data_IF_815739340076
#
_entry.id   IF_815739340076
#
_cell.length_a   1.000
_cell.length_b   1.000
_cell.length_c   1.000
_cell.angle_alpha   90.00
_cell.angle_beta   90.00
_cell.angle_gamma   90.00
#
_symmetry.space_group_name_H-M   'P 1'
#
loop_
_entity.id
_entity.type
_entity.pdbx_description
1 polymer ?
#
# COMPACT_ATOMS: atom_id res chain seq x y z
N UNK A 1 -17.17 -38.32 29.85
CA UNK A 1 -17.80 -38.08 31.06
C UNK A 1 -18.09 -36.70 31.79
N UNK A 2 -19.01 -36.44 31.90
CA UNK A 2 -19.56 -35.23 32.05
C UNK A 2 -19.60 -34.53 33.61
N UNK A 3 -19.42 -33.28 33.75
CA UNK A 3 -20.36 -31.96 35.20
C UNK A 3 -20.16 -31.21 34.79
N UNK A 4 -20.69 -30.19 34.34
CA UNK A 4 -22.37 -29.45 35.05
C UNK A 4 -22.13 -28.69 36.18
N UNK A 5 -22.15 -26.99 36.25
CA UNK A 5 -23.28 -26.24 36.76
C UNK A 5 -22.90 -26.34 38.00
N UNK A 6 -23.01 -25.29 38.36
CA UNK A 6 -24.21 -24.59 38.90
C UNK A 6 -24.51 -22.43 38.85
N UNK A 7 -25.85 -21.92 38.88
CA UNK A 7 -26.28 -20.78 38.52
C UNK A 7 -27.01 -20.13 39.48
N UNK A 8 -26.93 -19.09 39.79
CA UNK A 8 -27.94 -18.27 40.47
C UNK A 8 -27.48 -17.54 41.76
N UNK A 9 -28.44 -16.91 42.26
CA UNK A 9 -28.64 -15.30 41.44
C UNK A 9 -29.10 -14.33 42.74
N UNK A 10 -28.51 -13.47 42.85
CA UNK A 10 -29.85 -12.17 43.47
C UNK A 10 -29.34 -10.68 42.92
N UNK A 11 -30.78 -10.22 42.61
CA UNK A 11 -30.69 -8.85 41.88
C UNK A 11 -31.19 -8.06 43.38
N UNK A 12 -31.19 -6.57 43.53
CA UNK A 12 -31.96 -5.43 44.09
C UNK A 12 -31.72 -5.03 45.04
N UNK A 13 -31.89 -3.61 45.29
CA UNK A 13 -31.65 -2.63 44.75
C UNK A 13 -31.00 -1.10 45.65
N UNK A 14 -30.93 0.13 44.98
CA UNK A 14 -31.79 1.40 45.20
C UNK A 14 -30.66 2.30 44.50
N UNK A 15 -31.28 3.19 44.36
CA UNK A 15 -30.38 4.67 43.90
C UNK A 15 -30.28 5.58 44.63
N UNK A 16 -29.52 6.16 45.23
CA UNK A 16 -29.41 7.25 46.36
C UNK A 16 -28.35 7.98 45.99
N UNK A 17 -27.82 9.28 45.93
CA UNK A 17 -26.29 10.01 45.63
C UNK A 17 -26.26 10.37 46.98
N UNK A 18 -24.96 10.19 46.97
CA UNK A 18 -24.06 11.23 47.89
C UNK A 18 -22.51 11.59 47.33
N UNK A 19 -21.99 12.83 47.01
CA UNK A 19 -20.96 13.71 47.61
C UNK A 19 -21.15 14.24 48.76
N UNK A 20 -20.02 14.92 49.75
CA UNK A 20 -18.84 14.66 49.48
C UNK A 20 -17.53 14.64 51.01
N UNK A 21 -16.68 14.37 50.35
CA UNK A 21 -15.13 14.82 51.28
C UNK A 21 -13.85 14.55 51.28
N UNK A 22 -12.96 14.98 51.09
CA UNK A 22 -11.51 14.80 51.02
C UNK A 22 -11.13 14.21 52.49
N UNK A 23 -9.30 13.67 51.71
CA UNK A 23 -8.75 13.62 52.37
C UNK A 23 -7.08 13.14 51.45
N UNK A 24 -5.90 13.97 52.09
CA UNK A 24 -4.85 13.96 51.55
C UNK A 24 -4.12 12.74 51.58
N UNK A 25 -2.84 12.34 50.32
CA UNK A 25 -1.92 12.68 50.22
C UNK A 25 -0.82 11.66 51.18
N UNK A 26 0.77 11.38 50.58
CA UNK A 26 1.63 11.83 49.72
C UNK A 26 2.02 10.89 48.92
N UNK A 27 3.25 11.62 47.95
CA UNK A 27 3.97 11.53 47.01
C UNK A 27 5.43 10.73 47.18
N UNK A 28 5.76 10.02 46.68
CA UNK A 28 7.34 9.50 47.09
C UNK A 28 8.02 9.21 46.08
N UNK A 29 8.90 10.26 45.36
CA UNK A 29 10.00 10.87 44.71
C UNK A 29 11.04 9.87 45.15
N UNK A 30 11.74 8.47 43.64
CA UNK A 30 13.47 8.46 44.37
C UNK A 30 14.21 8.92 43.02
N UNK A 31 14.63 9.77 43.55
CA UNK A 31 15.97 10.48 42.49
C UNK A 31 17.74 9.50 43.20
N UNK A 32 18.28 8.52 42.73
CA UNK A 32 19.24 8.49 43.09
C UNK A 32 20.46 8.91 41.54
N UNK A 33 21.27 9.72 41.71
CA UNK A 33 21.91 10.39 40.30
C UNK A 33 23.52 9.99 40.95
N UNK A 34 24.30 9.99 40.00
CA UNK A 34 25.77 10.07 39.52
C UNK A 34 26.40 9.10 40.22
N UNK A 35 27.83 8.74 39.44
CA UNK A 35 29.00 8.92 38.77
C UNK A 35 29.52 8.00 38.02
N UNK A 36 30.34 8.53 37.12
CA UNK A 36 31.87 7.98 36.35
C UNK A 36 32.33 6.85 35.83
N UNK A 37 32.72 7.29 34.71
CA UNK A 37 33.79 6.42 34.03
C UNK A 37 35.44 6.95 34.48
N UNK A 38 36.56 6.13 35.18
CA UNK A 38 37.15 6.00 33.74
C UNK A 38 38.15 4.48 33.88
N UNK A 39 38.81 4.03 32.97
CA UNK A 39 39.68 3.47 33.03
C UNK A 39 40.35 1.78 32.65
N UNK A 40 40.62 1.64 31.27
CA UNK A 40 41.72 0.76 31.17
C UNK A 40 42.21 -0.58 32.25
N UNK A 41 41.64 -1.93 32.46
CA UNK A 41 42.19 -2.74 33.22
C UNK A 41 42.42 -3.78 32.26
N UNK A 42 43.70 -4.16 32.03
CA UNK A 42 44.29 -5.60 31.31
C UNK A 42 44.50 -6.11 32.85
N UNK A 43 43.99 -7.57 32.50
CA UNK A 43 44.15 -8.73 33.36
C UNK A 43 43.99 -9.68 32.29
N UNK A 44 45.25 -10.34 32.03
CA UNK A 44 45.26 -11.67 31.32
C UNK A 44 45.39 -12.54 31.63
N UNK A 45 43.89 -13.58 31.51
CA UNK A 45 44.20 -14.64 32.40
C UNK A 45 43.50 -15.94 31.34
N UNK A 46 44.47 -16.68 30.24
CA UNK A 46 44.38 -17.63 29.43
C UNK A 46 43.67 -18.64 29.75
N UNK A 47 42.19 -18.85 29.04
CA UNK A 47 41.19 -20.62 28.92
C UNK A 47 41.00 -20.67 27.67
N UNK A 48 41.46 -21.40 27.18
CA UNK A 48 41.17 -21.70 25.70
C UNK A 48 39.70 -22.57 25.30
N UNK A 49 39.20 -21.97 24.25
CA UNK A 49 37.53 -21.36 23.39
C UNK A 49 36.54 -22.72 23.62
N UNK A 50 35.30 -22.21 24.05
CA UNK A 50 34.35 -22.81 23.84
C UNK A 50 33.25 -21.88 23.68
N UNK A 51 32.84 -22.19 22.62
CA UNK A 51 31.62 -21.73 21.81
C UNK A 51 30.73 -20.40 22.68
N UNK A 52 31.40 -19.41 22.71
CA UNK A 52 30.27 -17.90 22.50
C UNK A 52 29.97 -18.09 20.99
N UNK A 53 28.47 -18.46 20.98
CA UNK A 53 28.12 -18.26 19.61
C UNK A 53 27.57 -17.19 19.70
N UNK A 54 28.30 -15.90 19.12
CA UNK A 54 28.08 -14.70 18.29
C UNK A 54 26.81 -14.82 17.85
N UNK A 55 25.45 -14.66 18.36
CA UNK A 55 24.65 -14.38 17.86
C UNK A 55 24.62 -13.20 17.06
N UNK A 56 25.24 -12.97 16.00
CA UNK A 56 25.19 -11.92 14.55
C UNK A 56 23.57 -11.85 14.57
N UNK A 57 23.27 -10.82 15.47
CA UNK A 57 21.63 -10.69 14.94
C UNK A 57 21.38 -9.89 13.43
N UNK A 58 21.22 -11.07 13.04
CA UNK A 58 20.77 -10.97 11.68
C UNK A 58 19.62 -9.61 11.93
N UNK A 59 19.92 -8.72 10.97
CA UNK A 59 18.40 -7.68 11.48
C UNK A 59 17.56 -8.76 10.42
N UNK A 60 16.11 -8.28 10.89
CA UNK A 60 15.10 -9.12 11.04
C UNK A 60 14.99 -8.13 8.77
N UNK A 61 14.66 -8.88 7.90
CA UNK A 61 15.04 -8.13 6.76
C UNK A 61 13.23 -7.75 6.52
N UNK A 62 13.19 -6.74 7.27
CA UNK A 62 11.50 -6.59 6.89
C UNK A 62 12.43 -4.66 5.86
N UNK A 63 13.53 -4.33 5.90
CA UNK A 63 13.91 -3.26 4.95
C UNK A 63 14.13 -3.35 3.72
N UNK A 64 13.50 -4.51 3.15
CA UNK A 64 13.28 -4.63 1.74
C UNK A 64 12.73 -5.31 1.89
N UNK A 65 10.77 -4.60 1.31
CA UNK A 65 9.88 -5.76 0.25
C UNK A 65 10.35 -6.54 -0.61
N UNK A 66 11.24 -7.66 -0.66
CA UNK A 66 12.22 -8.36 -1.39
C UNK A 66 11.18 -8.10 -2.72
N UNK A 67 11.78 -7.49 -3.78
CA UNK A 67 11.64 -7.90 -5.05
C UNK A 67 10.74 -8.96 -6.06
N UNK A 68 10.36 -10.21 -5.16
CA UNK A 68 9.76 -11.31 -5.22
C UNK A 68 8.51 -11.47 -5.57
N UNK A 69 7.96 -10.66 -5.35
CA UNK A 69 6.76 -10.45 -5.03
C UNK A 69 5.83 -9.06 -6.03
N UNK A 70 5.48 -9.08 -7.07
CA UNK A 70 5.39 -8.40 -8.24
C UNK A 70 4.20 -9.27 -9.30
N UNK A 71 3.31 -8.76 -9.67
CA UNK A 71 3.41 -8.77 -11.18
C UNK A 71 2.61 -10.10 -11.95
N UNK A 72 2.60 -10.99 -10.63
CA UNK A 72 1.55 -12.44 -10.73
C UNK A 72 0.54 -12.39 -12.08
N UNK A 73 -0.37 -11.27 -12.13
CA UNK A 73 -1.68 -11.08 -12.88
C UNK A 73 -1.09 -10.71 -14.07
N UNK A 74 -0.04 -10.72 -14.50
CA UNK A 74 0.77 -10.04 -15.86
C UNK A 74 0.01 -8.85 -16.40
N UNK A 75 -0.33 -7.91 -15.93
CA UNK A 75 -1.46 -6.84 -16.42
C UNK A 75 -1.24 -5.51 -15.73
N UNK A 76 -0.12 -5.81 -14.66
CA UNK A 76 0.25 -4.28 -13.79
C UNK A 76 0.78 -3.45 -14.99
N UNK A 77 0.45 -1.93 -14.69
CA UNK A 77 0.74 -0.74 -15.62
C UNK A 77 2.01 0.04 -14.89
N UNK A 78 2.38 -0.25 -14.16
CA UNK A 78 3.23 0.71 -12.75
C UNK A 78 4.68 -0.06 -11.90
N UNK A 79 5.30 0.80 -11.67
CA UNK A 79 6.36 0.41 -10.47
C UNK A 79 6.00 1.03 -9.68
N UNK A 80 5.99 1.28 -8.44
CA UNK A 80 6.19 2.18 -7.49
C UNK A 80 7.10 2.29 -6.61
N UNK A 81 7.68 3.26 -6.10
CA UNK A 81 9.57 3.20 -5.96
C UNK A 81 9.70 4.63 -5.09
N UNK A 82 10.48 4.42 -4.51
CA UNK A 82 10.70 6.21 -3.98
C UNK A 82 12.01 6.89 -4.53
N UNK A 83 12.23 7.82 -4.94
CA UNK A 83 12.87 8.95 -5.30
C UNK A 83 14.59 8.49 -4.87
N UNK A 84 15.27 8.60 -6.62
CA UNK A 84 16.63 7.92 -6.63
C UNK A 84 16.85 6.41 -6.33
N UNK A 85 15.93 5.59 -6.09
CA UNK A 85 16.36 4.26 -5.37
C UNK A 85 16.34 3.69 -6.69
N UNK A 86 17.61 2.50 -6.65
CA UNK A 86 17.36 1.55 -7.90
C UNK A 86 16.33 0.59 -7.91
N UNK A 87 15.81 0.48 -8.87
CA UNK A 87 15.10 -0.53 -9.34
C UNK A 87 15.57 -2.05 -9.42
N UNK A 88 15.06 -3.00 -8.51
CA UNK A 88 14.96 -4.41 -8.59
C UNK A 88 14.99 -5.14 -9.31
N UNK A 89 16.04 -6.50 -10.33
CA UNK A 89 15.67 -7.36 -11.49
C UNK A 89 14.32 -8.06 -11.07
N UNK A 90 13.43 -8.16 -10.35
CA UNK A 90 12.08 -8.62 -10.08
C UNK A 90 11.06 -7.24 -11.12
N UNK A 91 11.67 -5.95 -10.50
CA UNK A 91 10.47 -4.91 -11.12
C UNK A 91 11.24 -4.53 -12.74
N UNK A 92 12.70 -5.00 -13.18
CA UNK A 92 12.88 -4.71 -14.58
C UNK A 92 12.05 -6.02 -15.16
N UNK A 93 12.14 -7.41 -14.41
CA UNK A 93 11.67 -8.27 -15.76
C UNK A 93 10.13 -8.04 -15.41
N UNK A 94 9.79 -8.10 -14.78
CA UNK A 94 8.51 -7.29 -14.88
C UNK A 94 7.64 -6.20 -15.96
N UNK A 95 8.53 -5.31 -16.05
CA UNK A 95 8.64 -4.14 -17.09
C UNK A 95 8.61 -4.93 -18.06
N UNK A 96 9.93 -5.54 -18.23
CA UNK A 96 10.31 -6.23 -19.40
C UNK A 96 8.57 -7.42 -20.11
N UNK A 97 8.15 -8.14 -18.99
CA UNK A 97 7.34 -9.06 -19.57
C UNK A 97 6.02 -8.50 -20.07
N UNK A 98 5.87 -7.22 -19.46
CA UNK A 98 4.35 -6.62 -19.39
C UNK A 98 4.74 -5.59 -21.04
N UNK A 99 6.07 -5.25 -21.21
CA UNK A 99 6.56 -4.12 -22.15
C UNK A 99 6.92 -4.40 -23.48
N UNK A 100 7.56 -5.66 -23.20
CA UNK A 100 8.12 -6.66 -23.99
C UNK A 100 9.87 -6.28 -24.11
N UNK A 101 10.64 -7.07 -24.93
CA UNK A 101 12.19 -6.76 -24.51
C UNK A 101 12.93 -5.56 -25.59
N UNK A 102 12.08 -4.73 -26.47
CA UNK A 102 12.85 -3.82 -27.02
C UNK A 102 11.71 -2.14 -26.22
N UNK A 103 11.10 -2.35 -25.29
CA UNK A 103 10.32 -1.17 -24.61
C UNK A 103 12.10 -0.21 -24.15
N UNK A 104 12.16 0.71 -24.05
CA UNK A 104 13.63 1.56 -23.79
C UNK A 104 12.69 2.71 -22.47
N UNK A 105 14.14 2.91 -22.07
CA UNK A 105 13.23 4.15 -21.17
C UNK A 105 13.64 5.69 -21.67
N UNK A 106 12.71 6.86 -21.79
CA UNK A 106 12.94 7.59 -21.87
C UNK A 106 14.49 8.25 -21.12
N UNK A 107 15.75 8.90 -21.67
CA UNK A 107 16.48 9.06 -21.15
C UNK A 107 16.35 10.51 -20.79
N UNK A 108 16.72 11.60 -19.43
CA UNK A 108 17.14 12.69 -19.25
C UNK A 108 18.58 12.72 -18.82
N UNK A 109 19.35 12.95 -19.84
CA UNK A 109 21.01 12.95 -19.25
C UNK A 109 21.07 14.09 -18.52
N UNK A 110 21.24 14.16 -17.28
CA UNK A 110 21.51 14.59 -16.29
C UNK A 110 23.16 15.14 -16.22
N UNK A 111 23.29 16.73 -15.81
CA UNK A 111 24.38 17.33 -15.64
C UNK A 111 25.74 16.39 -15.20
N UNK A 112 25.29 15.66 -13.94
CA UNK A 112 26.11 14.69 -13.72
C UNK A 112 26.94 13.32 -13.79
N UNK A 113 26.04 13.42 -14.91
CA UNK A 113 26.40 11.81 -15.33
C UNK A 113 25.89 10.69 -15.11
N UNK A 114 24.74 10.89 -13.96
CA UNK A 114 23.96 9.75 -13.90
C UNK A 114 22.48 9.69 -14.93
N UNK A 115 22.46 7.88 -14.71
CA UNK A 115 21.76 7.71 -16.10
C UNK A 115 20.33 8.06 -14.88
N UNK A 116 19.27 8.87 -15.35
CA UNK A 116 17.89 8.97 -15.14
C UNK A 116 16.53 8.59 -15.89
N UNK A 117 15.58 7.69 -15.11
CA UNK A 117 14.19 7.80 -16.44
C UNK A 117 13.23 9.08 -16.43
N UNK A 118 13.21 8.97 -17.67
CA UNK A 118 13.00 10.27 -18.55
C UNK A 118 12.20 11.38 -18.07
N UNK A 119 11.63 11.99 -19.01
CA UNK A 119 10.82 13.22 -18.71
C UNK A 119 9.59 12.87 -17.95
N UNK A 120 9.37 13.63 -16.56
CA UNK A 120 7.60 13.32 -16.24
C UNK A 120 6.40 14.17 -17.24
N UNK A 121 5.32 13.33 -17.13
CA UNK A 121 4.42 14.09 -17.98
C UNK A 121 4.17 15.59 -17.10
N UNK A 122 4.80 16.45 -17.92
CA UNK A 122 4.32 17.88 -17.43
C UNK A 122 4.23 18.48 -19.00
N UNK A 123 2.82 18.79 -19.64
CA UNK A 123 2.73 19.16 -20.75
C UNK A 123 2.66 20.85 -20.35
N UNK A 124 3.44 21.63 -21.14
CA UNK A 124 3.71 22.91 -21.59
C UNK A 124 4.39 23.86 -20.08
N UNK A 125 5.54 24.50 -20.18
CA UNK A 125 6.16 25.18 -18.92
C UNK A 125 6.37 24.67 -18.31
N UNK A 126 7.26 24.04 -18.30
CA UNK A 126 9.12 24.31 -17.19
C UNK A 126 9.92 25.72 -17.73
N UNK A 127 9.96 26.66 -17.06
CA UNK A 127 10.90 27.76 -17.49
C UNK A 127 12.37 27.15 -18.24
N UNK A 128 12.96 27.95 -19.08
CA UNK A 128 13.75 27.47 -19.59
C UNK A 128 14.70 28.08 -18.75
N UNK A 129 15.38 27.12 -17.69
CA UNK A 129 16.76 27.15 -16.99
C UNK A 129 17.62 25.79 -17.49
N UNK A 130 18.23 25.73 -18.24
CA UNK A 130 18.99 24.86 -18.82
C UNK A 130 18.94 23.39 -19.08
N UNK A 131 18.80 23.68 -20.74
CA UNK A 131 19.29 22.68 -21.57
C UNK A 131 18.47 21.36 -21.67
N UNK A 132 17.64 20.83 -21.96
CA UNK A 132 16.70 19.59 -22.13
C UNK A 132 17.11 19.31 -23.88
N UNK A 133 18.31 19.21 -24.10
CA UNK A 133 18.22 19.05 -25.65
C UNK A 133 17.53 17.35 -25.97
N UNK A 134 16.22 17.33 -26.43
CA UNK A 134 15.93 16.05 -27.57
C UNK A 134 15.57 14.44 -26.57
N UNK A 135 14.46 14.15 -26.45
CA UNK A 135 14.56 13.04 -25.72
C UNK A 135 15.12 11.96 -26.52
N UNK A 136 15.99 11.15 -26.25
CA UNK A 136 16.78 10.28 -26.47
C UNK A 136 16.22 8.82 -26.15
N UNK A 137 15.99 7.86 -26.91
CA UNK A 137 15.94 6.72 -26.56
C UNK A 137 16.81 6.34 -25.51
N UNK A 138 16.97 5.52 -24.61
CA UNK A 138 17.70 5.18 -23.75
C UNK A 138 17.95 3.45 -23.92
N UNK A 139 18.86 3.07 -23.19
CA UNK A 139 19.21 2.12 -23.20
C UNK A 139 18.15 0.69 -23.05
N UNK A 140 17.74 -0.64 -23.63
CA UNK A 140 16.97 -1.60 -23.15
C UNK A 140 16.38 -1.47 -21.84
N UNK A 141 14.85 -1.27 -21.64
CA UNK A 141 14.24 -2.06 -20.08
C UNK A 141 14.89 -3.44 -19.57
N UNK A 142 16.11 -3.34 -18.72
CA UNK A 142 16.45 -4.15 -17.93
C UNK A 142 17.95 -4.60 -17.93
N UNK A 143 18.68 -3.38 -18.02
CA UNK A 143 19.86 -3.36 -17.89
C UNK A 143 20.21 -3.10 -16.21
N UNK A 144 20.87 -3.88 -15.19
CA UNK A 144 20.98 -3.37 -13.66
C UNK A 144 21.61 -1.66 -13.47
N UNK A 145 21.36 -1.71 -12.49
CA UNK A 145 21.66 0.09 -12.29
C UNK A 145 20.66 0.88 -12.80
N UNK A 146 19.42 1.28 -12.93
CA UNK A 146 18.43 1.63 -13.26
C UNK A 146 18.09 2.20 -12.06
N UNK A 147 17.84 3.91 -12.17
CA UNK A 147 17.40 4.34 -10.85
C UNK A 147 15.91 5.30 -11.16
N UNK A 148 15.44 4.96 -9.91
CA UNK A 148 14.29 6.04 -10.46
C UNK A 148 14.15 7.36 -10.14
N UNK A 149 13.81 8.34 -10.90
CA UNK A 149 13.63 9.57 -10.87
C UNK A 149 13.72 9.99 -9.78
N UNK A 150 14.71 11.50 -9.30
CA UNK A 150 14.76 12.36 -7.85
C UNK A 150 13.25 13.22 -7.60
N UNK A 151 12.36 13.66 -8.60
CA UNK A 151 11.49 14.07 -8.70
C UNK A 151 10.32 12.91 -8.29
N UNK A 152 9.45 13.24 -7.53
CA UNK A 152 7.97 12.52 -7.41
C UNK A 152 6.97 12.74 -8.70
N UNK A 153 6.59 11.90 -9.66
CA UNK A 153 5.38 12.02 -10.36
C UNK A 153 5.67 10.49 -10.98
N UNK A 154 4.53 10.42 -12.29
CA UNK A 154 3.97 9.31 -13.17
C UNK A 154 5.18 9.42 -14.12
N UNK A 155 6.29 8.95 -14.72
CA UNK A 155 7.53 8.50 -15.75
C UNK A 155 7.19 7.17 -16.58
N UNK A 156 6.23 7.96 -17.64
CA UNK A 156 6.09 6.47 -18.46
C UNK A 156 7.01 6.13 -19.66
N UNK A 157 7.26 5.19 -20.09
CA UNK A 157 8.50 4.19 -20.73
C UNK A 157 7.97 4.93 -22.18
N UNK A 158 9.27 4.71 -22.76
CA UNK A 158 9.60 5.53 -24.57
C UNK A 158 9.00 3.69 -25.23
N UNK A 159 9.07 3.99 -26.52
CA UNK A 159 9.40 2.71 -27.66
C UNK A 159 9.75 3.70 -28.52
N UNK A 160 10.84 3.18 -29.69
CA UNK A 160 10.88 3.91 -31.23
C UNK A 160 9.89 3.62 -31.49
N UNK A 161 9.18 4.44 -32.47
CA UNK A 161 8.77 4.94 -33.54
C UNK A 161 8.93 3.85 -34.68
N UNK A 162 8.30 3.77 -36.02
CA UNK A 162 8.76 3.29 -37.07
C UNK A 162 9.99 4.03 -38.13
N UNK A 163 10.30 5.47 -37.29
CA UNK A 163 11.23 6.20 -37.86
C UNK A 163 12.64 6.24 -36.95
N UNK A 164 12.47 5.26 -35.20
CA UNK A 164 13.22 5.23 -34.65
C UNK A 164 13.34 6.19 -33.83
N UNK A 165 12.11 7.13 -33.69
CA UNK A 165 12.23 7.98 -32.58
C UNK A 165 11.21 7.77 -31.61
N UNK A 166 11.57 8.60 -30.01
CA UNK A 166 11.13 8.29 -28.99
C UNK A 166 9.23 8.29 -28.81
N UNK A 167 8.34 7.23 -28.52
CA UNK A 167 7.27 7.92 -28.62
C UNK A 167 6.75 7.15 -26.74
N UNK A 168 6.20 7.76 -26.31
CA UNK A 168 5.82 7.10 -25.00
C UNK A 168 5.22 6.18 -24.94
N UNK A 169 5.71 4.98 -24.39
CA UNK A 169 4.69 3.48 -23.86
C UNK A 169 3.55 3.40 -23.17
N UNK A 170 2.08 3.17 -23.73
CA UNK A 170 1.42 3.81 -22.89
C UNK A 170 0.79 2.51 -22.12
N UNK A 171 1.73 1.38 -21.83
CA UNK A 171 1.79 0.30 -21.20
C UNK A 171 2.39 0.14 -19.75
N UNK A 172 3.26 0.60 -19.60
CA UNK A 172 4.42 1.07 -18.69
C UNK A 172 4.71 2.68 -17.65
N UNK A 173 4.54 2.71 -16.50
CA UNK A 173 5.28 3.48 -16.30
C UNK A 173 6.52 3.04 -14.58
N UNK A 174 6.79 4.20 -14.46
CA UNK A 174 7.46 4.21 -12.99
C UNK A 174 6.92 5.35 -11.97
N UNK A 175 6.01 4.82 -11.37
CA UNK A 175 5.30 6.00 -10.07
C UNK A 175 6.65 6.48 -8.67
N UNK A 176 7.35 7.84 -9.30
CA UNK A 176 8.32 7.88 -8.12
C UNK A 176 7.40 8.81 -7.21
N UNK A 177 7.29 8.16 -5.60
CA UNK A 177 6.62 8.98 -4.55
C UNK A 177 7.04 10.23 -3.76
N UNK A 178 6.39 10.70 -3.27
CA UNK A 178 6.79 11.81 -2.57
C UNK A 178 7.13 11.03 -0.94
N UNK A 179 8.26 11.17 -0.35
CA UNK A 179 8.60 10.80 0.70
C UNK A 179 7.47 11.40 1.66
N UNK A 180 7.61 10.06 2.57
CA UNK A 180 6.51 10.41 3.96
C UNK A 180 7.06 11.49 4.80
N UNK A 181 8.13 11.44 4.64
CA UNK A 181 8.76 12.97 5.71
C UNK A 181 8.73 14.06 4.68
N UNK A 182 8.34 14.38 3.69
CA UNK A 182 7.81 15.79 3.02
C UNK A 182 6.29 15.97 3.74
N UNK A 183 5.44 15.25 4.86
CA UNK A 183 4.64 15.52 5.11
C UNK A 183 4.81 16.44 6.72
N UNK A 184 4.43 17.55 6.80
CA UNK A 184 4.71 18.07 7.42
C UNK A 184 3.32 17.89 8.76
N UNK A 185 3.41 17.70 9.87
CA UNK A 185 2.30 17.28 10.84
C UNK A 185 0.78 16.37 10.16
N UNK A 186 -0.06 16.85 9.97
CA UNK A 186 -1.29 16.42 9.72
C UNK A 186 -1.36 16.53 8.17
N UNK A 187 -0.43 17.71 7.38
CA UNK A 187 -0.94 18.17 5.88
C UNK A 187 0.69 17.28 5.05
N UNK A 188 0.15 17.45 4.00
CA UNK A 188 1.33 17.29 2.99
C UNK A 188 0.26 18.23 1.58
N UNK A 189 1.33 19.36 0.98
CA UNK A 189 1.13 20.28 0.25
C UNK A 189 -0.58 20.98 0.09
N UNK A 190 -1.10 20.94 1.13
CA UNK A 190 -2.25 21.25 1.33
C UNK A 190 -3.31 20.27 1.29
N UNK A 191 -3.25 19.23 1.13
CA UNK A 191 -3.98 17.87 1.32
C UNK A 191 -3.94 17.21 3.03
N UNK A 192 -4.83 17.10 3.46
CA UNK A 192 -5.19 16.60 5.13
C UNK A 192 -5.25 15.54 4.98
N UNK A 193 -3.66 14.93 5.77
CA UNK A 193 -3.29 13.30 5.64
C UNK A 193 -3.84 12.58 7.09
N UNK A 194 -3.61 13.71 7.85
CA UNK A 194 -4.06 13.62 9.29
C UNK A 194 -2.60 12.20 9.49
N UNK A 195 -2.66 11.72 11.21
CA UNK A 195 -1.48 10.98 11.70
C UNK A 195 -2.05 10.08 11.57
N UNK A 196 -1.02 8.75 11.36
CA UNK A 196 -0.68 7.26 11.32
C UNK A 196 -1.11 7.01 13.14
N UNK A 197 -1.83 6.23 13.48
CA UNK A 197 -1.46 5.61 15.00
C UNK A 197 -0.70 5.64 15.04
N UNK A 198 0.02 4.72 14.58
CA UNK A 198 2.14 4.16 14.88
C UNK A 198 3.10 5.35 14.52
N UNK A 199 2.38 6.68 13.94
CA UNK A 199 3.11 7.51 13.39
C UNK A 199 3.78 7.99 14.78
N UNK A 200 5.83 8.10 14.63
CA UNK A 200 6.88 7.99 15.66
C UNK A 200 7.35 7.21 16.68
N UNK A 201 6.12 5.71 16.03
CA UNK A 201 6.37 4.65 17.02
C UNK A 201 7.46 3.62 16.75
N UNK A 202 8.41 4.31 15.26
CA UNK A 202 9.51 3.36 15.08
C UNK A 202 9.13 1.74 14.23
N UNK A 203 8.34 1.84 14.13
CA UNK A 203 7.69 0.14 13.84
C UNK A 203 7.98 -0.41 12.45
N UNK A 204 8.63 -1.30 12.31
CA UNK A 204 9.32 -1.69 11.15
C UNK A 204 8.44 -2.83 10.65
N UNK A 205 7.01 -3.49 10.84
CA UNK A 205 6.27 -4.50 10.48
C UNK A 205 5.00 -3.33 9.01
N UNK A 206 4.11 -4.70 8.89
CA UNK A 206 3.03 -4.50 8.35
C UNK A 206 2.14 -2.72 8.84
N UNK A 207 2.36 -2.35 10.48
CA UNK A 207 1.91 -1.36 10.52
C UNK A 207 2.72 -0.42 10.59
N UNK A 208 3.66 0.12 9.89
CA UNK A 208 4.41 0.80 9.94
C UNK A 208 3.80 1.50 9.29
N UNK A 209 4.11 3.17 8.97
CA UNK A 209 3.77 4.18 8.19
C UNK A 209 4.36 4.06 6.90
N UNK A 210 3.46 4.24 5.60
CA UNK A 210 3.99 4.30 4.09
C UNK A 210 4.96 4.51 4.16
N UNK A 211 6.53 4.31 3.41
CA UNK A 211 7.66 4.89 2.90
C UNK A 211 7.42 6.42 2.25
N UNK A 212 5.92 6.48 1.34
CA UNK A 212 5.50 7.64 0.87
C UNK A 212 4.56 7.61 0.04
N UNK A 213 3.74 8.43 -0.80
CA UNK A 213 2.96 8.58 -1.07
C UNK A 213 3.24 9.10 -2.64
N UNK A 214 1.89 8.23 -3.38
CA UNK A 214 1.69 8.78 -4.71
C UNK A 214 1.00 9.85 -4.64
N UNK A 215 1.45 10.50 -5.39
CA UNK A 215 1.12 12.39 -6.16
C UNK A 215 -0.01 12.05 -6.85
N UNK A 216 -1.54 12.26 -6.97
CA UNK A 216 -3.04 12.29 -7.83
C UNK A 216 -3.17 13.77 -7.84
N UNK A 217 -2.54 14.09 -9.23
CA UNK A 217 -3.18 15.40 -9.87
C UNK A 217 -4.25 15.21 -10.37
N UNK A 218 -5.09 16.49 -11.21
CA UNK A 218 -6.43 16.27 -11.75
C UNK A 218 -6.00 15.87 -12.78
N UNK A 219 -4.98 15.84 -13.79
CA UNK A 219 -4.55 15.33 -15.35
C UNK A 219 -4.29 13.58 -15.36
N UNK A 220 -3.25 13.28 -13.79
CA UNK A 220 -2.88 11.94 -13.57
C UNK A 220 -3.85 10.84 -13.35
N UNK A 221 -5.26 11.79 -12.24
CA UNK A 221 -5.76 10.94 -11.75
C UNK A 221 -6.87 9.40 -12.22
N UNK A 222 -6.74 9.30 -13.70
CA UNK A 222 -7.14 8.65 -14.51
C UNK A 222 -6.08 8.20 -15.32
N UNK A 223 -4.93 7.89 -14.67
CA UNK A 223 -3.69 6.63 -15.18
C UNK A 223 -4.21 5.09 -14.50
N UNK A 224 -4.15 4.39 -15.47
CA UNK A 224 -4.77 3.24 -15.61
C UNK A 224 -2.98 2.35 -14.38
N UNK A 225 -3.16 2.03 -13.11
CA UNK A 225 -2.11 1.28 -12.10
C UNK A 225 -2.12 -0.31 -12.87
N UNK A 226 -3.18 -1.15 -13.62
CA UNK A 226 -3.44 -2.37 -13.82
C UNK A 226 -4.16 -2.09 -15.48
N UNK A 227 -4.74 -3.43 -16.01
CA UNK A 227 -5.80 -3.29 -16.53
C UNK A 227 -6.93 -2.51 -16.45
N UNK A 228 -7.45 -3.00 -15.34
CA UNK A 228 -9.00 -2.64 -14.91
C UNK A 228 -8.93 -1.39 -13.96
N UNK A 229 -7.71 -1.11 -13.19
CA UNK A 229 -7.89 -0.15 -12.06
C UNK A 229 -6.66 1.11 -12.27
N UNK A 230 -7.72 2.11 -12.04
CA UNK A 230 -6.83 3.66 -11.88
C UNK A 230 -6.76 4.37 -10.99
N UNK A 231 -6.00 5.37 -10.93
CA UNK A 231 -5.34 6.09 -9.70
C UNK A 231 -6.44 6.61 -8.99
N UNK A 232 -7.09 7.23 -9.24
CA UNK A 232 -9.23 8.11 -8.74
C UNK A 232 -9.90 7.00 -8.06
N UNK A 233 -9.64 5.46 -8.75
CA UNK A 233 -10.62 4.48 -7.51
C UNK A 233 -10.15 4.58 -6.32
N UNK A 234 -8.40 4.51 -5.74
CA UNK A 234 -8.17 4.77 -4.98
C UNK A 234 -8.29 5.86 -3.88
N UNK A 235 -8.92 7.01 -4.49
CA UNK A 235 -9.05 8.36 -3.49
C UNK A 235 -9.42 8.16 -2.67
N UNK A 236 -9.20 8.78 -1.53
CA UNK A 236 -10.05 9.31 -0.43
C UNK A 236 -11.54 9.70 -0.57
N UNK A 237 -12.35 9.84 -0.01
CA UNK A 237 -13.78 10.26 -0.08
C UNK A 237 -13.76 11.52 0.47
N UNK A 238 -13.12 12.47 1.11
CA UNK A 238 -13.27 13.43 1.07
C UNK A 238 -11.82 14.65 0.50
N UNK A 239 -12.76 16.04 0.91
CA UNK A 239 -11.66 17.00 0.52
C UNK A 239 -11.58 16.90 -1.15
N UNK A 240 -12.91 17.30 -1.87
CA UNK A 240 -13.36 16.89 -3.46
C UNK A 240 -12.39 18.16 -3.98
N UNK A 241 -12.53 18.78 -3.50
CA UNK A 241 -11.87 20.00 -4.08
C UNK A 241 -10.33 20.40 -3.64
N UNK A 242 -9.86 19.83 -2.75
CA UNK A 242 -8.55 19.69 -2.27
C UNK A 242 -7.93 19.02 -3.59
N UNK A 243 -6.63 19.66 -4.33
CA UNK A 243 -5.38 18.88 -5.37
C UNK A 243 -4.55 19.68 -4.97
N UNK A 244 -2.96 19.09 -5.27
CA UNK A 244 -2.65 17.55 -5.91
C UNK A 244 -3.25 17.16 -4.12
N UNK A 245 -3.99 15.19 -4.58
CA UNK A 245 -4.02 14.62 -3.61
C UNK A 245 -3.32 13.26 -3.17
N UNK A 246 -2.87 12.73 -2.05
CA UNK A 246 -1.85 11.70 -2.18
C UNK A 246 -2.22 10.65 -1.28
N UNK A 247 -1.88 9.32 -1.99
CA UNK A 247 -2.89 8.08 -1.79
C UNK A 247 -1.21 7.04 -1.45
N UNK A 248 -1.76 6.45 0.07
CA UNK A 248 -0.55 5.04 -0.36
C UNK A 248 -0.90 3.93 -0.62
N UNK A 249 -0.20 3.51 -1.78
CA UNK A 249 -0.74 2.18 -2.65
C UNK A 249 0.05 1.13 -2.45
N UNK A 250 0.14 0.21 -2.33
CA UNK A 250 0.73 -1.23 -1.92
C UNK A 250 0.24 -2.03 -3.37
N UNK A 251 0.64 -2.22 -4.56
CA UNK A 251 0.68 -2.77 -5.77
C UNK A 251 0.38 -3.92 -5.53
N UNK A 252 1.07 -5.05 -4.72
CA UNK A 252 0.55 -6.12 -4.51
C UNK A 252 -1.07 -6.52 -4.30
N UNK A 253 -1.63 -5.20 -3.61
CA UNK A 253 -3.18 -5.45 -3.55
C UNK A 253 -3.66 -5.16 -4.70
N UNK A 254 -3.33 -4.30 -6.00
CA UNK A 254 -3.69 -4.30 -7.17
C UNK A 254 -3.63 -5.60 -8.26
N UNK A 255 -2.23 -6.08 -7.83
CA UNK A 255 -2.08 -7.28 -8.42
C UNK A 255 -3.14 -8.65 -8.16
N UNK A 256 -3.60 -8.56 -6.81
CA UNK A 256 -4.32 -9.73 -6.12
C UNK A 256 -6.06 -9.49 -6.70
N UNK A 257 -6.43 -7.88 -7.22
CA UNK A 257 -7.52 -7.51 -7.34
C UNK A 257 -7.68 -8.44 -9.00
N UNK A 258 -6.80 -7.77 -10.05
CA UNK A 258 -6.49 -8.84 -11.46
C UNK A 258 -6.70 -9.95 -11.11
N UNK A 259 -6.13 -10.74 -10.31
CA UNK A 259 -6.18 -12.28 -10.30
C UNK A 259 -7.31 -12.79 -9.63
N UNK A 260 -8.20 -12.22 -8.68
CA UNK A 260 -9.38 -11.80 -8.38
C UNK A 260 -10.32 -12.17 -9.56
N UNK A 261 -10.05 -11.01 -10.59
CA UNK A 261 -11.15 -10.89 -11.93
C UNK A 261 -10.50 -12.05 -12.49
N UNK A 262 -9.56 -12.67 -13.00
CA UNK A 262 -9.11 -13.64 -13.52
C UNK A 262 -9.75 -15.18 -12.90
N UNK A 263 -9.28 -15.26 -11.63
CA UNK A 263 -10.02 -16.57 -10.87
C UNK A 263 -11.51 -17.03 -11.06
N UNK A 264 -12.22 -15.58 -10.91
CA UNK A 264 -13.58 -15.57 -11.43
C UNK A 264 -14.41 -16.11 -12.54
N UNK A 265 -13.34 -15.26 -13.17
CA UNK A 265 -13.71 -15.88 -15.04
C UNK A 265 -13.00 -17.45 -15.43
N UNK A 266 -12.07 -17.75 -14.64
CA UNK A 266 -11.63 -19.19 -14.49
C UNK A 266 -12.92 -20.42 -13.90
N UNK A 267 -13.22 -19.48 -13.22
CA UNK A 267 -14.72 -20.14 -12.24
C UNK A 267 -15.96 -20.21 -13.01
N UNK A 268 -15.97 -19.49 -13.90
CA UNK A 268 -17.11 -19.48 -15.00
C UNK A 268 -17.72 -18.17 -14.78
N UNK A 269 -17.81 -17.22 -13.85
CA UNK A 269 -18.27 -16.08 -13.57
C UNK A 269 -18.01 -14.90 -14.04
N UNK A 270 -18.72 -14.03 -14.92
CA UNK A 270 -18.32 -13.19 -15.79
C UNK A 270 -17.92 -12.24 -14.69
N UNK A 271 -16.57 -11.29 -15.12
CA UNK A 271 -15.92 -10.93 -14.23
C UNK A 271 -15.15 -9.40 -14.69
N UNK A 272 -16.06 -9.04 -15.86
CA UNK A 272 -15.25 -7.63 -16.49
C UNK A 272 -14.50 -6.51 -15.73
N UNK A 273 -15.26 -6.28 -14.71
CA UNK A 273 -14.90 -5.14 -14.10
C UNK A 273 -15.13 -5.22 -12.66
N UNK A 274 -14.17 -4.49 -11.36
CA UNK A 274 -14.59 -4.25 -10.59
C UNK A 274 -14.86 -2.86 -9.69
N UNK A 275 -15.93 -2.65 -9.38
CA UNK A 275 -15.72 -1.69 -8.82
C UNK A 275 -15.28 -1.02 -7.20
N UNK A 276 -14.59 -0.32 -6.97
CA UNK A 276 -13.88 0.03 -5.77
C UNK A 276 -14.40 0.95 -4.84
N UNK A 277 -15.55 0.44 -3.97
CA UNK A 277 -16.20 1.26 -3.68
C UNK A 277 -14.92 2.29 -2.57
N UNK A 278 -14.21 1.84 -1.60
CA UNK A 278 -12.78 2.38 -0.74
C UNK A 278 -11.79 2.03 -0.87
N UNK A 279 -10.38 2.62 -1.46
CA UNK A 279 -9.69 2.40 -2.08
C UNK A 279 -8.87 2.79 -0.47
N UNK A 280 -7.71 3.72 -0.88
CA UNK A 280 -6.95 4.47 0.37
C UNK A 280 -7.56 5.46 1.02
N UNK A 281 -7.41 4.84 2.29
CA UNK A 281 -8.35 6.08 3.54
C UNK A 281 -6.84 7.40 4.26
N UNK A 282 -7.32 8.24 4.32
CA UNK A 282 -6.11 8.92 4.97
C UNK A 282 -6.34 8.68 6.78
N UNK A 283 -5.11 8.60 7.66
CA UNK A 283 -5.86 8.46 8.64
C UNK A 283 -6.90 9.69 9.65
N UNK A 284 -6.69 10.73 8.84
CA UNK A 284 -7.88 11.76 8.92
C UNK A 284 -9.03 11.29 8.85
N UNK A 285 -9.92 10.67 7.40
CA UNK A 285 -10.30 9.90 6.86
C UNK A 285 -11.25 9.00 7.64
N UNK A 286 -10.01 8.11 7.99
CA UNK A 286 -10.65 6.93 9.10
C UNK A 286 -10.72 7.05 9.90
N UNK A 287 -10.68 8.11 10.91
CA UNK A 287 -11.03 8.45 12.28
C UNK A 287 -9.94 7.47 13.44
N UNK A 288 -10.35 8.01 14.25
CA UNK A 288 -9.81 7.30 15.62
C UNK A 288 -10.57 5.71 15.59
N UNK A 289 -11.02 5.47 15.22
CA UNK A 289 -11.96 3.38 15.02
C UNK A 289 -13.24 3.82 15.67
N UNK A 290 -14.20 4.54 15.11
CA UNK A 290 -15.34 4.59 15.56
C UNK A 290 -16.17 4.30 14.06
N UNK A 291 -17.54 3.67 14.60
CA UNK A 291 -18.63 3.19 13.64
C UNK A 291 -17.99 2.41 11.99
N UNK A 292 -17.85 1.68 12.79
CA UNK A 292 -17.26 0.28 11.75
C UNK A 292 -16.10 0.59 11.33
N UNK A 293 -15.38 1.51 11.39
CA UNK A 293 -13.53 1.58 11.25
C UNK A 293 -13.19 1.26 12.39
N UNK A 294 -11.74 0.60 12.07
CA UNK A 294 -10.74 -0.35 12.89
C UNK A 294 -9.24 1.26 12.89
N UNK A 295 -8.94 1.60 14.23
CA UNK A 295 -8.18 2.71 14.08
C UNK A 295 -6.62 1.97 13.43
N UNK A 296 -6.41 0.97 13.25
CA UNK A 296 -5.14 0.47 12.49
C UNK A 296 -6.13 -0.39 11.22
N UNK A 297 -7.28 0.32 10.64
CA UNK A 297 -7.61 -0.24 9.47
C UNK A 297 -6.57 -0.29 8.12
N UNK A 298 -6.21 -1.59 7.43
CA UNK A 298 -5.28 -2.05 6.04
C UNK A 298 -5.55 -0.43 5.32
N UNK A 299 -6.44 -0.26 5.06
CA UNK A 299 -7.10 0.88 4.57
C UNK A 299 -6.14 2.40 4.85
N UNK A 300 -5.95 2.80 5.63
CA UNK A 300 -4.97 4.11 6.00
C UNK A 300 -3.22 3.67 5.38
N UNK A 301 -3.06 2.09 5.06
CA UNK A 301 -1.64 1.78 4.66
C UNK A 301 -0.98 1.48 3.03
N UNK A 302 -2.67 1.29 2.38
CA UNK A 302 -2.43 1.26 1.24
C UNK A 302 -2.92 0.29 0.61
N UNK A 303 -3.03 -0.88 1.25
CA UNK A 303 -2.54 -2.27 1.23
C UNK A 303 -4.15 -3.17 0.94
N UNK A 304 -5.22 -2.53 1.09
CA UNK A 304 -6.87 -2.65 1.40
C UNK A 304 -7.90 -2.14 0.74
N UNK A 305 -8.86 -2.48 -0.02
CA UNK A 305 -9.75 -2.48 -0.68
C UNK A 305 -11.36 -2.79 -0.41
N UNK A 306 -12.17 -2.47 -0.47
CA UNK A 306 -13.76 -2.13 -0.48
C UNK A 306 -14.12 -2.28 -1.36
N UNK A 307 -14.41 -4.00 -2.46
CA UNK A 307 -15.24 -4.01 -3.66
C UNK A 307 -16.19 -4.52 -4.05
N UNK A 308 -16.46 -4.69 -4.87
CA UNK A 308 -17.97 -5.71 -5.89
C UNK A 308 -17.53 -5.90 -7.33
N UNK A 309 -17.85 -6.80 -7.86
CA UNK A 309 -18.13 -7.15 -9.21
C UNK A 309 -19.34 -6.46 -10.38
N UNK A 310 -18.77 -5.75 -11.04
CA UNK A 310 -19.72 -4.89 -11.62
C UNK A 310 -19.27 -4.66 -13.36
N UNK A 311 -19.78 -5.71 -14.26
CA UNK A 311 -19.38 -6.09 -14.87
C UNK A 311 -20.12 -5.52 -16.04
N UNK A 312 -22.05 -4.51 -15.63
CA UNK A 312 -22.76 -4.36 -16.39
C UNK A 312 -22.64 -2.61 -16.21
N UNK A 313 -21.36 -2.56 -15.69
CA UNK A 313 -21.82 -0.57 -15.16
C UNK A 313 -22.48 -0.61 -14.20
N UNK A 314 -23.79 -0.95 -13.61
CA UNK A 314 -25.07 -0.23 -13.38
C UNK A 314 -24.28 0.32 -11.68
N UNK A 315 -23.38 0.01 -11.03
CA UNK A 315 -22.81 0.82 -10.24
C UNK A 315 -23.24 -0.23 -8.75
N UNK A 316 -23.71 -1.37 -9.17
CA UNK A 316 -24.01 -2.01 -8.40
C UNK A 316 -23.04 -3.74 -7.84
N UNK A 317 -23.24 -4.45 -7.39
CA UNK A 317 -22.50 -6.04 -7.41
C UNK A 317 -23.84 -6.57 -8.36
N UNK A 318 -23.09 -7.56 -8.97
CA UNK A 318 -23.21 -8.35 -10.09
C UNK A 318 -23.78 -9.35 -9.33
N UNK A 319 -25.27 -10.44 -9.74
CA UNK A 319 -25.54 -11.68 -9.44
C UNK A 319 -24.39 -12.65 -10.12
N UNK A 320 -23.50 -13.09 -9.00
CA UNK A 320 -22.31 -13.82 -9.41
C UNK A 320 -22.70 -15.18 -9.39
N UNK A 321 -24.00 -15.29 -8.23
CA UNK A 321 -24.20 -17.10 -7.90
C UNK A 321 -25.01 -17.24 -8.87
N UNK A 322 -25.71 -16.55 -9.70
CA UNK A 322 -27.19 -16.83 -11.04
C UNK A 322 -28.58 -17.22 -10.56
N UNK A 323 -28.53 -16.82 -8.58
CA UNK A 323 -29.98 -17.01 -8.45
C UNK A 323 -30.67 -16.09 -8.15
N UNK A 324 -30.39 -14.98 -8.98
CA UNK A 324 -31.55 -13.83 -9.38
C UNK A 324 -31.76 -13.01 -8.27
N UNK A 325 -30.43 -13.03 -7.27
CA UNK A 325 -30.68 -12.20 -5.27
C UNK A 325 -29.48 -11.15 -5.45
N UNK A 326 -29.09 -10.19 -5.54
CA UNK A 326 -27.56 -9.57 -4.83
C UNK A 326 -27.86 -9.29 -3.69
N UNK A 327 -27.01 -10.56 -3.06
CA UNK A 327 -26.66 -10.28 -1.68
C UNK A 327 -25.78 -10.67 -1.29
N UNK A 328 -24.94 -11.02 -0.12
CA UNK A 328 -24.33 -11.67 0.86
C UNK A 328 -23.42 -13.31 -0.09
N UNK A 329 -24.28 -13.97 -0.24
CA UNK A 329 -23.87 -14.68 -1.38
C UNK A 329 -23.14 -15.04 -2.73
N UNK A 330 -23.72 -13.37 -3.22
CA UNK A 330 -22.44 -13.44 -4.22
C UNK A 330 -21.07 -12.66 -3.84
N UNK A 331 -21.15 -12.10 -2.48
CA UNK A 331 -19.85 -11.45 -1.90
C UNK A 331 -18.87 -12.48 -1.50
N UNK A 332 -19.70 -13.95 -1.18
CA UNK A 332 -19.25 -15.29 -1.04
C UNK A 332 -18.48 -15.90 -2.06
N UNK A 333 -18.95 -15.82 -3.67
CA UNK A 333 -18.10 -16.06 -4.48
C UNK A 333 -16.79 -15.46 -5.23
N UNK A 334 -16.90 -14.02 -4.92
CA UNK A 334 -15.75 -13.38 -4.31
C UNK A 334 -14.73 -14.19 -3.68
N UNK A 335 -15.50 -14.48 -2.49
CA UNK A 335 -14.43 -15.15 -1.27
C UNK A 335 -13.86 -16.42 -1.37
N UNK A 336 -14.55 -17.60 -2.26
CA UNK A 336 -14.10 -18.41 -2.85
C UNK A 336 -12.76 -17.90 -4.08
N UNK A 337 -12.70 -16.90 -4.93
CA UNK A 337 -11.87 -16.69 -5.80
C UNK A 337 -10.82 -16.20 -5.00
N UNK A 338 -10.84 -15.14 -4.51
CA UNK A 338 -9.71 -14.60 -3.00
C UNK A 338 -8.55 -15.89 -2.42
N UNK A 339 -9.61 -17.01 -2.07
CA UNK A 339 -8.54 -17.60 -1.48
C UNK A 339 -8.50 -19.21 -1.96
N UNK A 340 -8.71 -19.43 -3.73
CA UNK A 340 -7.61 -19.80 -4.63
C UNK A 340 -6.56 -18.93 -4.67
N UNK A 341 -6.66 -17.42 -5.18
CA UNK A 341 -5.80 -17.05 -5.84
C UNK A 341 -4.46 -16.95 -4.26
N UNK A 342 -4.86 -16.79 -3.39
CA UNK A 342 -4.16 -16.80 -1.95
C UNK A 342 -3.70 -18.65 -1.94
N UNK A 343 -4.28 -19.47 -2.23
CA UNK A 343 -3.49 -20.89 -2.17
C UNK A 343 -2.27 -20.58 -3.37
N UNK A 344 -2.79 -20.12 -4.40
CA UNK A 344 -1.55 -20.20 -5.55
C UNK A 344 -0.22 -18.92 -5.66
N UNK A 345 -0.88 -18.01 -4.82
CA UNK A 345 -0.13 -16.71 -4.59
C UNK A 345 0.13 -16.39 -2.90
N UNK A 346 0.82 -17.22 -1.52
CA UNK A 346 0.65 -17.07 -0.45
C UNK A 346 1.35 -16.08 -0.21
N UNK A 347 2.35 -15.30 -1.37
CA UNK A 347 2.82 -13.65 -1.12
C UNK A 347 1.90 -13.13 -0.97
N UNK A 348 0.53 -12.92 -1.43
CA UNK A 348 -0.53 -12.02 -1.03
C UNK A 348 -1.60 -12.41 -0.57
N UNK A 349 -1.29 -13.35 0.46
CA UNK A 349 -2.57 -13.45 1.90
C UNK A 349 -2.68 -12.07 2.38
N UNK A 350 -3.73 -11.90 2.48
CA UNK A 350 -4.46 -11.03 3.75
C UNK A 350 -5.77 -11.34 4.73
N UNK A 351 -6.34 -10.26 4.99
CA UNK A 351 -7.69 -10.50 5.42
C UNK A 351 -9.19 -10.30 4.05
N UNK A 352 -10.00 -10.93 3.94
CA UNK A 352 -11.27 -10.81 2.83
C UNK A 352 -12.59 -10.98 4.08
N UNK A 353 -12.95 -9.97 4.06
CA UNK A 353 -14.29 -10.02 4.85
C UNK A 353 -15.91 -9.45 4.25
N UNK A 354 -16.89 -10.02 4.41
CA UNK A 354 -18.11 -10.06 4.19
C UNK A 354 -18.83 -9.22 4.39
N UNK A 355 -19.42 -8.31 3.82
CA UNK A 355 -20.39 -7.07 4.21
C UNK A 355 -21.59 -7.23 3.34
N UNK A 356 -22.86 -7.34 4.30
CA UNK A 356 -24.25 -7.32 3.98
C UNK A 356 -24.23 -6.11 3.08
N UNK A 357 -25.71 -5.71 2.24
CA UNK A 357 -26.40 -4.61 1.73
C UNK A 357 -26.82 -3.94 2.83
N UNK A 358 -26.92 -2.25 2.91
CA UNK A 358 -27.44 -1.25 3.48
C UNK A 358 -28.05 -0.24 2.62
N UNK A 359 -29.04 0.44 3.32
CA UNK A 359 -29.22 1.89 2.53
C UNK A 359 -28.47 2.58 1.76
N UNK A 360 -27.08 2.20 2.21
CA UNK A 360 -25.87 2.90 1.63
C UNK A 360 -25.30 2.41 0.44
N UNK A 361 -25.22 1.00 0.35
CA UNK A 361 -23.96 -0.14 -0.40
C UNK A 361 -24.90 -0.94 -0.85
N UNK A 362 -24.88 -1.62 -2.01
CA UNK A 362 -24.89 -2.97 -2.21
C UNK A 362 -24.01 -4.03 -1.34
N UNK A 363 -23.95 -5.18 -1.30
CA UNK A 363 -23.09 -6.10 -0.64
C UNK A 363 -21.65 -5.76 -1.07
N UNK A 364 -20.75 -5.94 -0.52
CA UNK A 364 -19.57 -6.01 -0.97
C UNK A 364 -18.71 -6.89 -0.04
N UNK A 365 -17.43 -7.05 -0.80
CA UNK A 365 -16.01 -7.59 -0.01
C UNK A 365 -15.17 -6.85 0.53
N UNK A 366 -14.51 -6.63 1.48
CA UNK A 366 -13.12 -6.08 1.83
C UNK A 366 -12.11 -7.46 1.79
N UNK A 367 -10.82 -6.84 0.84
CA UNK A 367 -9.85 -7.40 0.47
C UNK A 367 -8.39 -6.65 0.91
N UNK A 368 -7.64 -7.26 1.47
CA UNK A 368 -6.35 -6.66 1.93
C UNK A 368 -5.03 -7.27 1.39
N UNK A 369 -3.94 -7.06 1.44
CA UNK A 369 -2.69 -8.08 1.40
C UNK A 369 -2.01 -7.96 2.78
N UNK A 370 -2.25 -7.57 3.58
CA UNK A 370 -1.81 -7.33 5.55
C UNK A 370 -0.27 -8.65 5.65
N UNK A 371 -0.68 -9.94 5.08
CA UNK A 371 0.33 -10.87 5.35
C UNK A 371 0.00 -12.03 5.82
N UNK A 372 -1.09 -11.38 6.48
CA UNK A 372 -1.42 -12.49 7.35
C UNK A 372 -3.08 -13.19 7.08
N UNK A 373 -3.72 -14.19 7.02
CA UNK A 373 -5.24 -14.65 6.85
C UNK A 373 -6.16 -14.30 7.80
N UNK A 374 -6.84 -13.39 7.37
CA UNK A 374 -8.43 -13.32 8.54
C UNK A 374 -9.28 -13.12 7.54
N UNK A 375 -10.55 -14.04 8.05
CA UNK A 375 -12.30 -13.82 7.74
C UNK A 375 -12.59 -13.42 8.71
N UNK A 376 -13.98 -12.56 8.38
CA UNK A 376 -15.21 -11.93 9.09
C UNK A 376 -16.23 -11.71 8.73
#
# INVERSE_FOLDING_TARGET
MSIRKIWSALLHPDGSSMKPRSCAVPLAIVIIAAATNPGVLVAQSSVSPSLSRVVEWSEPSYRTRDARVFGYSGVLRAIVVAPASELSSAQLDAVRAAAGEEARWQELMAGSGERLLGAPVSNASAPDRGGVRGALLGEPAGTSGQRSPERAGIWKLARPDANGSAVADPQMAVITQVPFSSKSDAMLNGYRIGRYATEGAGRTDVYAPPVGFIEVTRENQNFYVSENFQLRQFLTKNQADVWPKYIALDLRLIDKLELVLQELNAMGVRADRMHVMSGFRTPDYNGPGRGGRAALSRHTYGDAADVWVDSDGNGYMDDLNGDGVVDLADAQVMLRAVERVEAKYPELVGGAGLYVATGAHGPYIHIDVRGTHSRW
#
